data_IF_846764777381
#
_entry.id   IF_846764777381
#
_cell.length_a   1.000
_cell.length_b   1.000
_cell.length_c   1.000
_cell.angle_alpha   90.00
_cell.angle_beta   90.00
_cell.angle_gamma   90.00
#
_symmetry.space_group_name_H-M   'P 1'
#
loop_
_entity.id
_entity.type
_entity.pdbx_description
1 polymer ?
#
# COMPACT_ATOMS: atom_id res chain seq x y z
N UNK A 1 12.47 -45.76 2.19
CA UNK A 1 11.25 -44.60 1.86
C UNK A 1 11.94 -43.54 2.37
N UNK A 2 11.90 -42.74 1.01
CA UNK A 2 13.02 -41.44 0.88
C UNK A 2 11.67 -40.48 0.98
N UNK A 3 11.42 -39.41 2.03
CA UNK A 3 10.67 -38.89 2.30
C UNK A 3 11.59 -37.23 1.74
N UNK A 4 10.52 -37.03 0.62
CA UNK A 4 10.92 -35.57 0.10
C UNK A 4 9.93 -34.23 0.59
N UNK A 5 10.89 -34.13 1.85
CA UNK A 5 10.14 -32.42 2.55
C UNK A 5 10.65 -31.40 1.48
N UNK A 6 9.30 -31.06 0.13
CA UNK A 6 9.90 -30.06 -0.05
C UNK A 6 9.16 -29.24 0.49
N UNK A 7 9.25 -28.58 1.49
CA UNK A 7 8.42 -27.42 1.75
C UNK A 7 8.20 -26.07 0.69
N UNK A 8 7.15 -26.16 -0.27
CA UNK A 8 6.63 -24.76 -0.56
C UNK A 8 7.27 -23.71 0.13
N UNK A 9 8.10 -22.96 0.11
CA UNK A 9 8.11 -21.82 0.92
C UNK A 9 7.69 -20.94 -0.20
N UNK A 10 6.67 -19.90 0.39
CA UNK A 10 5.58 -18.85 -0.11
C UNK A 10 6.93 -17.86 -0.66
N UNK A 11 7.55 -18.01 -2.30
CA UNK A 11 8.13 -17.26 -2.78
C UNK A 11 7.02 -15.00 -2.36
N UNK A 12 7.62 -15.01 -1.79
CA UNK A 12 6.71 -13.21 -1.79
C UNK A 12 6.89 -12.77 -3.51
N UNK A 13 6.23 -11.96 -3.09
CA UNK A 13 6.05 -11.28 -4.92
C UNK A 13 7.21 -10.22 -4.94
N UNK A 14 7.56 -11.04 -6.71
CA UNK A 14 9.27 -10.71 -6.74
C UNK A 14 9.68 -8.79 -7.09
N UNK A 15 8.48 -8.32 -6.61
CA UNK A 15 8.44 -6.98 -6.83
C UNK A 15 7.60 -5.96 -5.41
N UNK A 16 8.10 -4.85 -5.34
CA UNK A 16 7.73 -3.89 -4.33
C UNK A 16 6.17 -4.25 -3.86
N UNK A 17 5.81 -4.59 -2.83
CA UNK A 17 4.36 -3.80 -2.53
C UNK A 17 3.95 -2.65 -2.07
N UNK A 18 2.94 -2.78 -2.02
CA UNK A 18 2.32 -1.28 -2.03
C UNK A 18 1.10 -1.47 -0.83
N UNK A 19 0.45 -0.78 0.14
CA UNK A 19 -0.79 -0.46 0.58
C UNK A 19 -1.21 0.74 0.72
N UNK A 20 -2.60 1.11 0.35
CA UNK A 20 -3.44 1.71 0.74
C UNK A 20 -3.05 2.26 2.96
N UNK A 21 -3.06 3.34 3.15
CA UNK A 21 -3.09 3.58 4.15
C UNK A 21 -3.52 4.98 4.57
N UNK A 22 -4.22 5.53 5.78
CA UNK A 22 -4.94 6.51 6.91
C UNK A 22 -3.93 6.45 7.76
N UNK A 23 -4.37 7.73 7.68
CA UNK A 23 -3.79 8.72 9.10
C UNK A 23 -4.53 8.71 10.03
N UNK A 24 -4.13 8.87 11.71
CA UNK A 24 -5.14 8.69 12.72
C UNK A 24 -6.11 10.16 12.51
N UNK A 25 -6.10 10.62 11.99
CA UNK A 25 -7.01 12.02 11.73
C UNK A 25 -7.52 11.69 10.34
N UNK A 26 -7.50 10.67 9.48
CA UNK A 26 -8.56 9.99 8.58
C UNK A 26 -9.80 10.07 9.12
N UNK A 27 -10.37 11.19 8.31
CA UNK A 27 -12.36 11.12 8.05
C UNK A 27 -12.55 10.11 6.97
N UNK A 28 -14.43 9.64 6.71
CA UNK A 28 -14.09 9.34 5.47
C UNK A 28 -14.36 10.29 4.29
N UNK A 29 -13.68 11.66 4.14
CA UNK A 29 -13.76 12.18 2.98
C UNK A 29 -12.42 12.80 3.07
N UNK A 30 -11.22 11.78 3.87
CA UNK A 30 -9.79 12.06 3.53
C UNK A 30 -9.52 11.29 2.55
N UNK A 31 -7.91 11.66 2.09
CA UNK A 31 -7.47 10.62 0.92
C UNK A 31 -7.10 9.43 1.47
N UNK A 32 -6.77 8.80 0.63
CA UNK A 32 -5.71 7.60 1.19
C UNK A 32 -4.43 7.58 0.30
N UNK A 33 -3.83 7.36 1.35
CA UNK A 33 -1.99 7.42 1.12
C UNK A 33 -1.99 6.53 0.45
N UNK A 34 -0.37 6.14 -0.34
CA UNK A 34 0.14 5.43 -0.69
C UNK A 34 1.11 4.77 -0.03
N UNK A 35 1.43 3.56 0.33
CA UNK A 35 3.25 3.23 1.03
C UNK A 35 3.67 1.93 0.37
N UNK A 36 4.82 1.95 0.76
CA UNK A 36 5.64 0.58 -0.03
C UNK A 36 5.38 -0.17 1.08
N UNK A 37 5.20 -1.70 1.51
CA UNK A 37 5.27 -2.32 2.52
C UNK A 37 6.80 -2.87 2.52
N UNK A 38 7.07 -3.17 3.60
CA UNK A 38 8.10 -4.02 4.39
C UNK A 38 7.89 -5.45 4.12
N UNK A 39 9.29 -6.09 4.28
CA UNK A 39 8.62 -7.46 4.73
C UNK A 39 7.99 -7.70 6.01
N UNK A 40 7.41 -7.11 6.79
CA UNK A 40 6.35 -7.05 7.76
C UNK A 40 4.98 -7.23 7.39
N UNK A 41 4.92 -6.60 6.18
CA UNK A 41 3.43 -6.77 5.71
C UNK A 41 2.45 -5.63 5.65
N UNK A 42 1.35 -5.61 5.83
CA UNK A 42 0.12 -4.93 6.15
C UNK A 42 -0.18 -4.76 7.84
N UNK A 43 -0.18 -3.74 8.39
CA UNK A 43 -0.60 -3.10 9.88
C UNK A 43 -2.20 -2.69 9.32
N UNK A 44 -3.11 -3.69 10.05
CA UNK A 44 -4.48 -3.08 9.65
C UNK A 44 -4.74 -2.48 10.64
N UNK A 45 -4.04 -2.14 12.26
CA UNK A 45 -4.86 -1.21 12.91
C UNK A 45 -3.58 -1.09 14.23
N UNK A 46 -3.32 0.23 14.42
CA UNK A 46 -2.75 0.15 15.08
C UNK A 46 -0.86 0.75 14.70
N UNK A 47 -0.67 1.38 14.04
CA UNK A 47 0.87 1.73 13.45
C UNK A 47 1.27 0.96 12.33
N UNK A 48 1.68 1.93 11.35
CA UNK A 48 2.42 1.38 10.41
C UNK A 48 4.02 1.49 10.20
N UNK A 49 4.49 0.36 9.67
CA UNK A 49 5.99 -0.06 9.01
C UNK A 49 6.69 1.00 8.40
N UNK A 50 6.42 2.11 8.07
CA UNK A 50 6.70 3.10 7.39
C UNK A 50 5.91 4.47 7.03
N UNK A 51 6.76 5.49 7.23
CA UNK A 51 5.56 6.80 6.69
C UNK A 51 4.71 6.40 4.73
N UNK A 52 4.31 7.08 4.83
CA UNK A 52 3.86 6.84 3.21
C UNK A 52 4.69 7.57 2.24
N UNK A 53 4.26 7.50 0.74
CA UNK A 53 5.65 8.07 0.05
C UNK A 53 5.21 9.05 0.10
N UNK A 54 3.99 10.10 0.08
CA UNK A 54 4.16 11.61 0.62
C UNK A 54 5.02 12.02 1.93
N UNK A 55 5.98 10.84 2.38
CA UNK A 55 6.21 11.02 3.67
C UNK A 55 5.27 11.87 5.14
N UNK A 56 4.37 10.99 4.81
CA UNK A 56 3.10 11.49 6.20
C UNK A 56 3.32 10.13 6.67
N UNK A 57 2.94 10.78 8.46
CA UNK A 57 2.78 9.59 9.51
C UNK A 57 1.31 9.30 9.24
N UNK A 58 1.30 7.64 8.41
CA UNK A 58 0.05 6.90 8.72
C UNK A 58 -0.22 6.25 10.35
N UNK A 59 -1.36 5.90 10.42
CA UNK A 59 -1.70 4.84 11.60
C UNK A 59 -1.96 3.26 11.28
N UNK A 60 -2.56 3.32 9.91
CA UNK A 60 -2.90 1.77 9.74
C UNK A 60 -2.88 1.41 8.24
N UNK A 61 -3.00 0.23 7.35
CA UNK A 61 -3.41 0.09 6.04
C UNK A 61 -4.47 -0.42 5.74
N UNK A 62 -5.17 -0.10 4.72
CA UNK A 62 -6.60 -0.83 4.63
C UNK A 62 -6.42 -1.57 3.74
N UNK A 63 -6.10 -1.59 2.62
CA UNK A 63 -5.96 -2.57 1.47
C UNK A 63 -4.22 -2.82 0.99
N UNK A 64 -4.37 -4.06 0.36
CA UNK A 64 -2.85 -4.12 -0.26
C UNK A 64 -3.20 -3.70 -2.38
N UNK A 65 -2.42 -2.84 -2.33
CA UNK A 65 -2.56 -2.55 -3.97
C UNK A 65 -0.89 -2.43 -5.00
N UNK A 66 -1.60 -3.01 -5.76
CA UNK A 66 -0.34 -3.14 -6.86
C UNK A 66 0.08 -1.57 -7.54
N UNK A 67 1.36 -1.04 -8.22
CA UNK A 67 1.35 -0.22 -9.40
C UNK A 67 0.37 -0.18 -10.37
N UNK A 68 0.42 -0.88 -10.65
CA UNK A 68 -0.81 -0.87 -12.35
C UNK A 68 -2.17 -0.25 -11.89
N UNK A 69 -2.30 -0.87 -10.53
CA UNK A 69 -4.28 -0.14 -10.36
C UNK A 69 -4.07 1.10 -9.95
N UNK A 70 -3.04 1.88 -9.94
CA UNK A 70 -3.09 2.69 -9.12
C UNK A 70 -4.04 3.84 -10.50
N UNK A 71 -3.24 3.85 -11.71
CA UNK A 71 -3.59 4.89 -12.71
C UNK A 71 -5.73 4.63 -12.73
N UNK A 72 -5.87 3.37 -12.71
CA UNK A 72 -7.40 2.77 -12.44
C UNK A 72 -8.19 3.34 -11.40
N UNK A 73 -7.36 3.47 -10.39
CA UNK A 73 -7.63 4.20 -9.09
C UNK A 73 -7.76 5.54 -8.79
N UNK A 74 -7.21 6.20 -9.68
CA UNK A 74 -7.03 7.69 -10.03
C UNK A 74 -7.82 8.09 -10.60
N UNK A 75 -9.00 7.09 -12.11
CA UNK A 75 -9.52 7.80 -12.52
C UNK A 75 -10.78 7.61 -12.22
N UNK A 76 -10.97 6.21 -11.36
CA UNK A 76 -12.21 6.33 -10.19
C UNK A 76 -12.35 7.09 -9.28
N UNK A 77 -11.58 7.88 -8.86
CA UNK A 77 -11.30 8.95 -7.67
C UNK A 77 -12.62 9.58 -7.78
N UNK A 78 -13.14 9.72 -6.31
CA UNK A 78 -14.47 10.64 -5.98
C UNK A 78 -14.82 11.31 -4.40
N UNK A 79 -15.73 11.73 -4.54
CA UNK A 79 -15.60 12.54 -2.68
C UNK A 79 -15.34 11.48 -1.80
N UNK A 80 -15.50 10.35 -1.87
CA UNK A 80 -15.20 9.68 -0.79
C UNK A 80 -14.52 8.44 -1.04
N UNK A 81 -13.56 8.35 -2.04
CA UNK A 81 -12.49 7.48 -2.47
C UNK A 81 -11.90 7.88 -3.42
N UNK A 82 -10.35 8.77 -3.04
CA UNK A 82 -9.10 9.58 -3.71
C UNK A 82 -8.27 9.57 -2.92
N UNK A 83 -6.95 9.34 -3.67
CA UNK A 83 -5.34 9.62 -3.86
C UNK A 83 -4.86 10.32 -3.38
N UNK A 84 -4.09 10.41 -2.30
CA UNK A 84 -3.10 11.45 -2.12
C UNK A 84 -2.13 12.02 -3.06
N UNK A 85 -2.48 13.33 -3.69
CA UNK A 85 -2.02 13.38 -5.15
C UNK A 85 -0.59 13.25 -5.35
N UNK A 86 0.05 13.84 -4.04
CA UNK A 86 1.48 13.49 -3.97
C UNK A 86 2.22 12.05 -3.93
N UNK A 87 1.22 11.10 -3.36
CA UNK A 87 1.76 9.82 -3.08
C UNK A 87 1.71 9.11 -4.47
N UNK A 88 0.22 9.53 -5.20
CA UNK A 88 0.83 9.09 -6.69
C UNK A 88 1.63 9.77 -7.32
N UNK A 89 2.61 10.94 -7.26
CA UNK A 89 3.44 11.75 -8.24
C UNK A 89 4.33 10.51 -8.23
N UNK A 90 4.47 10.26 -6.34
CA UNK A 90 5.92 9.75 -5.96
C UNK A 90 6.30 8.43 -6.48
N UNK A 91 5.04 7.75 -6.50
CA UNK A 91 4.80 6.04 -7.22
C UNK A 91 4.72 6.07 -8.25
N UNK A 92 4.47 6.78 -9.27
CA UNK A 92 4.42 7.26 -10.87
C UNK A 92 5.48 7.81 -11.08
N UNK A 93 6.64 7.24 -11.46
CA UNK A 93 7.53 8.47 -11.97
C UNK A 93 7.67 9.05 -13.38
N UNK A 94 7.47 9.77 -13.75
CA UNK A 94 7.14 9.99 -15.31
C UNK A 94 8.62 9.51 -15.78
N UNK A 95 7.66 8.90 -16.75
CA UNK A 95 9.14 8.74 -17.93
C UNK A 95 9.56 9.68 -18.41
#
# INVERSE_FOLDING_TARGET
MKKLLSKLVPTAPAGPRYALCERVTATGTSPHHIRQLTDQGMFRGGGADGPAACGATVAWDTSEVTLEQIPGMVERSHASFRLCVECVAAVSPSE
#
